data_IF_190850754954
#
_entry.id   IF_190850754954
#
_cell.length_a   1.000
_cell.length_b   1.000
_cell.length_c   1.000
_cell.angle_alpha   90.00
_cell.angle_beta   90.00
_cell.angle_gamma   90.00
#
_symmetry.space_group_name_H-M   'P 1'
#
loop_
_entity.id
_entity.type
_entity.pdbx_description
1 polymer ?
#
# COMPACT_ATOMS: atom_id res chain seq x y z
N UNK A 1 10.93 18.15 31.83
CA UNK A 1 11.61 17.21 32.12
C UNK A 1 10.40 15.89 31.98
N UNK A 2 10.33 15.65 30.70
CA UNK A 2 9.49 14.33 30.20
C UNK A 2 10.55 14.21 28.23
N UNK A 3 11.41 13.30 28.97
CA UNK A 3 12.02 12.88 27.75
C UNK A 3 12.72 11.55 27.42
N UNK A 4 12.42 10.36 26.85
CA UNK A 4 12.02 8.76 27.32
C UNK A 4 10.60 8.54 27.30
N UNK A 5 10.22 8.03 26.47
CA UNK A 5 10.38 6.44 25.37
C UNK A 5 9.79 6.45 24.21
N UNK A 6 9.85 7.15 23.67
CA UNK A 6 8.68 7.11 22.09
C UNK A 6 9.79 7.84 20.88
N UNK A 7 11.27 7.55 20.78
CA UNK A 7 11.56 7.97 19.58
C UNK A 7 11.81 6.62 18.73
N UNK A 8 11.78 6.38 17.59
CA UNK A 8 12.85 5.25 16.98
C UNK A 8 14.00 5.43 17.13
N UNK A 9 15.05 4.65 17.98
CA UNK A 9 16.42 4.92 18.24
C UNK A 9 16.90 5.24 16.85
N UNK A 10 17.89 6.07 16.81
CA UNK A 10 19.06 6.64 15.70
C UNK A 10 19.92 5.49 15.73
N UNK A 11 20.05 4.97 16.53
CA UNK A 11 21.13 3.49 16.47
C UNK A 11 20.39 2.53 15.16
N UNK A 12 18.87 2.14 15.67
CA UNK A 12 18.50 1.45 14.81
C UNK A 12 18.69 1.80 13.34
N UNK A 13 18.90 2.91 13.06
CA UNK A 13 19.33 3.52 11.73
C UNK A 13 20.92 3.81 11.17
N UNK A 14 21.95 3.13 12.38
CA UNK A 14 23.04 3.08 12.59
C UNK A 14 23.56 5.08 12.17
N UNK A 15 23.09 5.67 13.34
CA UNK A 15 23.17 7.47 13.52
C UNK A 15 23.66 7.36 14.78
N UNK A 16 24.57 8.36 15.10
CA UNK A 16 24.65 8.95 16.54
C UNK A 16 24.40 9.98 16.42
N UNK A 17 23.85 10.09 18.02
CA UNK A 17 23.16 10.79 18.22
C UNK A 17 23.66 12.34 18.57
N UNK A 18 23.24 13.62 18.35
CA UNK A 18 23.84 14.43 18.47
C UNK A 18 23.77 14.97 19.83
N UNK A 19 24.17 15.86 20.81
CA UNK A 19 24.44 15.87 21.85
C UNK A 19 24.27 17.83 22.16
N UNK A 20 23.69 18.21 22.64
CA UNK A 20 23.49 19.69 22.33
C UNK A 20 23.82 20.49 23.83
N UNK A 21 24.78 21.29 23.97
CA UNK A 21 25.30 22.05 25.51
C UNK A 21 23.85 22.82 25.60
N UNK A 22 23.21 22.62 26.80
CA UNK A 22 21.90 23.74 27.65
C UNK A 22 23.16 24.69 28.39
N UNK A 23 23.04 25.80 27.51
CA UNK A 23 24.00 27.01 27.71
C UNK A 23 23.39 27.53 29.64
N UNK A 24 22.15 26.69 29.84
CA UNK A 24 21.68 27.25 31.32
C UNK A 24 21.82 26.09 32.80
N UNK A 25 21.80 24.82 31.44
CA UNK A 25 22.07 23.87 32.66
C UNK A 25 23.73 23.17 32.75
N UNK A 26 24.40 23.43 31.56
CA UNK A 26 25.86 22.24 31.35
C UNK A 26 25.64 21.04 31.66
N UNK A 27 24.53 20.81 31.06
CA UNK A 27 24.18 19.10 30.35
C UNK A 27 23.92 19.13 29.13
N UNK A 28 24.65 18.12 28.47
CA UNK A 28 24.69 17.58 27.11
C UNK A 28 22.58 16.89 27.20
N UNK A 29 22.40 17.97 26.37
CA UNK A 29 20.81 17.11 25.79
C UNK A 29 20.91 16.70 24.49
N UNK A 30 20.47 15.32 24.25
CA UNK A 30 20.08 14.30 23.16
C UNK A 30 19.05 15.44 22.12
N UNK A 31 19.79 15.51 21.23
CA UNK A 31 18.91 16.43 20.20
C UNK A 31 17.62 15.49 19.07
N UNK A 32 17.75 14.27 19.43
CA UNK A 32 16.89 13.86 18.36
C UNK A 32 17.52 13.84 17.01
N UNK A 33 18.53 14.64 16.52
CA UNK A 33 19.18 14.37 15.42
C UNK A 33 20.50 13.35 15.19
N UNK A 34 20.95 13.06 13.71
CA UNK A 34 22.48 12.63 13.86
C UNK A 34 23.10 13.58 14.24
N UNK A 35 24.52 13.11 15.24
CA UNK A 35 26.24 14.13 14.80
C UNK A 35 26.19 14.58 13.64
N UNK A 36 26.15 16.21 13.50
CA UNK A 36 26.72 17.01 12.38
C UNK A 36 27.98 17.24 12.40
N UNK A 37 28.59 17.44 11.59
CA UNK A 37 29.95 18.26 11.65
C UNK A 37 30.00 19.24 12.16
N UNK A 38 29.31 20.38 11.38
CA UNK A 38 29.20 21.47 11.96
C UNK A 38 27.16 22.06 12.77
N UNK A 39 26.98 22.81 13.32
CA UNK A 39 25.82 23.13 13.61
C UNK A 39 25.86 24.86 13.87
N UNK A 40 25.20 25.25 13.25
CA UNK A 40 25.15 27.10 13.57
C UNK A 40 23.42 26.99 14.54
N UNK A 41 23.06 27.83 15.17
CA UNK A 41 21.82 28.36 15.11
C UNK A 41 21.47 29.61 15.08
N UNK A 42 20.43 30.62 14.36
CA UNK A 42 20.22 31.56 14.78
C UNK A 42 18.90 31.68 15.29
N UNK A 43 18.45 32.73 15.55
CA UNK A 43 16.93 33.00 16.08
C UNK A 43 16.98 34.70 15.58
N UNK A 44 15.50 34.81 15.35
CA UNK A 44 14.86 36.10 14.49
C UNK A 44 13.89 36.19 15.08
N UNK A 45 13.26 37.13 15.69
CA UNK A 45 12.04 37.91 15.92
C UNK A 45 11.91 39.33 14.91
N UNK A 46 11.33 39.15 14.02
CA UNK A 46 10.83 40.08 13.22
C UNK A 46 9.08 40.36 13.29
N UNK A 47 8.36 41.83 13.62
CA UNK A 47 7.61 42.07 13.17
C UNK A 47 6.57 41.82 12.17
N UNK A 48 6.90 41.77 11.14
CA UNK A 48 5.87 41.86 9.70
C UNK A 48 6.95 40.56 8.85
N UNK A 49 7.56 39.86 9.53
CA UNK A 49 8.35 38.83 8.11
C UNK A 49 7.61 37.56 8.51
N UNK A 50 7.37 36.84 7.22
CA UNK A 50 6.47 35.71 7.20
C UNK A 50 7.62 34.99 7.06
N UNK A 51 7.59 33.73 7.81
CA UNK A 51 8.32 32.38 7.50
C UNK A 51 9.01 31.85 6.09
N UNK A 52 7.74 32.08 4.91
CA UNK A 52 8.44 32.37 3.54
C UNK A 52 9.27 33.06 3.18
N UNK A 53 9.43 34.01 3.81
CA UNK A 53 10.40 35.00 3.41
C UNK A 53 12.15 34.38 3.98
N UNK A 54 12.20 34.34 4.69
CA UNK A 54 13.49 32.98 5.39
C UNK A 54 13.42 32.11 4.93
N UNK A 55 12.72 31.16 4.37
CA UNK A 55 12.63 29.82 4.09
C UNK A 55 13.21 30.26 2.87
N UNK A 56 12.48 30.50 1.61
CA UNK A 56 12.68 31.05 0.28
C UNK A 56 14.08 31.59 -0.01
N UNK A 57 14.39 32.53 1.07
CA UNK A 57 15.94 33.34 1.50
C UNK A 57 17.08 32.26 1.41
N UNK A 58 16.93 31.00 2.18
CA UNK A 58 17.87 30.20 2.04
C UNK A 58 17.99 28.99 1.21
N UNK A 59 16.52 28.79 0.47
CA UNK A 59 16.23 28.09 -0.77
C UNK A 59 16.85 28.36 -1.89
N UNK A 60 16.76 29.75 -2.13
CA UNK A 60 17.10 30.72 -3.32
C UNK A 60 18.87 30.77 -3.14
N UNK A 61 19.37 30.97 -1.93
CA UNK A 61 21.03 30.97 -1.69
C UNK A 61 21.48 29.78 -1.99
N UNK A 62 20.69 28.48 -1.64
CA UNK A 62 21.42 26.95 -2.08
C UNK A 62 21.21 26.82 -3.30
N UNK A 63 20.29 26.91 -4.03
CA UNK A 63 19.59 26.32 -5.40
C UNK A 63 21.01 27.34 -6.29
N UNK A 64 20.56 28.84 -6.39
CA UNK A 64 21.28 29.59 -7.51
C UNK A 64 22.40 30.03 -6.73
N UNK A 65 22.67 30.57 -5.93
CA UNK A 65 24.23 30.62 -5.79
C UNK A 65 24.89 29.62 -5.22
N UNK A 66 24.60 28.48 -4.31
CA UNK A 66 25.33 27.39 -3.90
C UNK A 66 25.36 26.30 -4.78
N UNK A 67 24.56 26.16 -5.82
CA UNK A 67 24.53 25.21 -6.89
C UNK A 67 24.16 23.76 -6.34
N UNK A 68 22.95 24.01 -5.17
CA UNK A 68 22.17 22.94 -4.75
C UNK A 68 21.37 22.53 -5.68
N UNK A 69 21.04 21.64 -6.58
CA UNK A 69 20.08 21.53 -7.66
C UNK A 69 19.00 20.16 -6.84
N UNK A 70 19.69 20.00 -6.09
CA UNK A 70 18.50 18.83 -5.18
C UNK A 70 18.51 19.03 -4.08
N UNK A 71 16.98 19.59 -3.53
CA UNK A 71 16.45 20.20 -2.38
C UNK A 71 15.59 19.23 -2.39
N UNK A 72 15.71 18.71 -1.09
CA UNK A 72 13.98 18.00 -0.65
C UNK A 72 13.74 18.49 0.91
N UNK A 73 12.55 18.76 0.51
CA UNK A 73 11.52 19.23 1.90
C UNK A 73 11.21 17.89 2.33
N UNK A 74 11.71 17.67 3.89
CA UNK A 74 11.82 16.68 4.61
C UNK A 74 10.44 16.23 5.21
N UNK A 75 9.93 17.36 6.26
CA UNK A 75 8.87 18.26 6.47
C UNK A 75 8.56 19.11 6.77
N UNK A 76 7.26 19.21 7.02
CA UNK A 76 6.63 20.39 7.00
C UNK A 76 4.75 20.36 7.70
N UNK A 77 5.38 20.69 9.20
CA UNK A 77 4.21 20.38 10.15
C UNK A 77 3.70 21.13 10.16
N UNK A 78 2.92 21.39 10.75
CA UNK A 78 1.43 22.60 11.17
C UNK A 78 1.15 22.05 12.74
N UNK A 79 1.27 22.88 12.93
CA UNK A 79 0.44 22.79 15.00
C UNK A 79 -0.12 24.46 14.71
N UNK A 80 -1.33 24.57 15.44
CA UNK A 80 -1.97 25.04 15.89
C UNK A 80 -2.61 24.98 16.89
N UNK A 81 -2.95 26.37 17.83
CA UNK A 81 -4.02 26.25 19.23
C UNK A 81 -5.52 25.43 18.52
N UNK A 82 -5.89 24.63 20.33
CA UNK A 82 -7.49 24.32 19.59
C UNK A 82 -8.19 25.17 19.59
N UNK A 83 -8.36 26.38 20.04
CA UNK A 83 -9.39 27.86 19.78
C UNK A 83 -8.64 28.31 18.66
N UNK A 84 -8.09 28.30 17.78
CA UNK A 84 -7.46 29.17 16.69
C UNK A 84 -8.52 28.48 15.34
N UNK A 85 -8.45 29.73 14.66
CA UNK A 85 -9.26 29.47 12.82
C UNK A 85 -8.64 28.19 12.42
N UNK A 86 -7.26 28.41 12.12
CA UNK A 86 -6.90 27.23 11.52
C UNK A 86 -7.16 25.86 12.27
N UNK A 87 -7.20 25.95 13.01
CA UNK A 87 -6.86 24.27 13.87
C UNK A 87 -8.62 23.56 13.28
N UNK A 88 -9.19 24.96 13.75
CA UNK A 88 -11.11 24.63 13.06
C UNK A 88 -11.16 24.05 11.32
N UNK A 89 -10.52 24.75 10.57
CA UNK A 89 -10.21 24.39 9.31
C UNK A 89 -9.67 23.36 8.92
N UNK A 90 -8.34 23.39 9.25
CA UNK A 90 -7.81 22.06 9.47
C UNK A 90 -8.54 20.87 9.89
N UNK A 91 -8.95 20.64 10.89
CA UNK A 91 -9.76 19.36 11.24
C UNK A 91 -10.97 19.66 10.77
N UNK A 92 -12.07 20.82 10.05
CA UNK A 92 -13.02 19.95 9.14
C UNK A 92 -12.59 19.28 7.60
N UNK A 93 -11.36 19.95 7.40
CA UNK A 93 -10.78 19.45 6.46
C UNK A 93 -10.32 18.26 6.39
N UNK A 94 -9.08 17.89 7.69
CA UNK A 94 -9.44 16.29 7.86
C UNK A 94 -10.11 15.12 8.21
N UNK A 95 -11.12 15.37 8.70
CA UNK A 95 -12.34 14.89 9.23
C UNK A 95 -13.24 14.70 7.94
N UNK A 96 -13.55 15.50 6.89
CA UNK A 96 -13.53 15.50 5.65
C UNK A 96 -13.23 14.58 4.72
N UNK A 97 -11.82 14.22 4.81
CA UNK A 97 -11.10 13.20 4.67
C UNK A 97 -10.88 11.47 4.68
N UNK A 98 -11.38 11.88 6.55
CA UNK A 98 -11.58 10.41 7.34
C UNK A 98 -12.61 9.73 7.02
N UNK A 99 -13.27 10.78 6.48
CA UNK A 99 -14.97 10.44 6.30
C UNK A 99 -15.07 9.83 4.91
N UNK A 100 -14.27 9.98 3.94
CA UNK A 100 -14.18 9.60 2.65
C UNK A 100 -13.10 8.41 2.40
N UNK A 101 -12.09 8.14 3.46
CA UNK A 101 -11.19 7.06 3.48
C UNK A 101 -12.13 5.63 4.11
N UNK A 102 -12.99 6.51 5.19
CA UNK A 102 -14.39 5.30 5.66
C UNK A 102 -15.17 4.70 4.91
N UNK A 103 -15.49 5.63 4.19
CA UNK A 103 -16.43 4.84 3.15
C UNK A 103 -16.36 4.22 2.19
N UNK A 104 -14.56 4.67 1.41
CA UNK A 104 -13.83 4.01 1.01
C UNK A 104 -13.41 2.19 1.05
N UNK A 105 -13.18 2.25 2.57
CA UNK A 105 -12.27 1.22 2.94
C UNK A 105 -13.50 0.12 3.42
N UNK A 106 -14.84 0.90 3.47
CA UNK A 106 -16.23 0.08 3.82
C UNK A 106 -16.23 -0.90 2.18
N UNK A 107 -16.59 0.42 1.69
CA UNK A 107 -16.90 -0.02 -0.33
C UNK A 107 -16.36 -1.42 -0.02
N UNK A 108 -14.98 -1.34 0.12
CA UNK A 108 -13.29 -2.35 -0.66
C UNK A 108 -14.18 -3.82 0.63
N UNK A 109 -14.07 -3.14 1.95
CA UNK A 109 -14.13 -4.72 2.52
C UNK A 109 -15.55 -4.92 2.09
N UNK A 110 -16.59 -4.39 1.72
CA UNK A 110 -18.08 -5.22 0.87
C UNK A 110 -17.32 -6.00 -0.32
N UNK A 111 -16.01 -5.43 -1.44
CA UNK A 111 -16.22 -6.09 -1.68
C UNK A 111 -15.38 -7.23 -2.14
N UNK A 112 -14.40 -7.13 -1.02
CA UNK A 112 -13.25 -8.08 -0.39
C UNK A 112 -14.41 -9.65 -0.02
N UNK A 113 -15.45 -9.11 0.67
CA UNK A 113 -16.15 -10.11 1.09
C UNK A 113 -17.19 -11.09 -0.28
N UNK A 114 -17.39 -10.26 -1.06
CA UNK A 114 -18.24 -10.63 -1.97
C UNK A 114 -16.98 -11.39 -3.31
N UNK A 115 -15.59 -10.80 -3.15
CA UNK A 115 -14.29 -12.11 -3.65
C UNK A 115 -14.53 -13.36 -2.81
N UNK A 116 -14.26 -13.52 -1.77
CA UNK A 116 -14.72 -14.82 -1.31
C UNK A 116 -15.85 -15.62 -1.24
N UNK A 117 -16.90 -14.50 -1.81
CA UNK A 117 -18.17 -15.92 -2.11
C UNK A 117 -17.66 -16.40 -3.38
N UNK A 118 -17.37 -15.74 -4.84
CA UNK A 118 -16.81 -15.72 -6.05
C UNK A 118 -15.65 -17.07 -6.28
N UNK A 119 -14.18 -16.44 -5.45
CA UNK A 119 -14.15 -17.90 -5.34
C UNK A 119 -14.31 -19.06 -4.82
N UNK A 120 -15.39 -19.17 -3.55
CA UNK A 120 -16.12 -20.25 -3.62
C UNK A 120 -17.05 -20.97 -4.23
N UNK A 121 -17.41 -20.22 -5.37
CA UNK A 121 -18.52 -20.77 -6.01
C UNK A 121 -17.54 -21.12 -7.36
N UNK A 122 -17.07 -20.68 -7.62
CA UNK A 122 -15.37 -21.02 -8.93
C UNK A 122 -15.31 -22.44 -8.83
N UNK A 123 -14.45 -22.45 -6.94
CA UNK A 123 -14.30 -24.11 -6.59
C UNK A 123 -15.13 -25.00 -6.89
N UNK A 124 -16.54 -24.88 -6.26
CA UNK A 124 -17.88 -25.44 -6.22
C UNK A 124 -18.13 -26.03 -7.59
N UNK A 125 -17.90 -24.89 -8.38
CA UNK A 125 -17.75 -25.01 -10.17
C UNK A 125 -17.00 -25.82 -10.99
N UNK A 126 -15.91 -26.07 -10.00
CA UNK A 126 -14.34 -27.00 -10.86
C UNK A 126 -14.54 -28.18 -9.98
N UNK A 127 -15.00 -28.32 -8.84
CA UNK A 127 -15.40 -29.95 -8.01
C UNK A 127 -16.32 -30.68 -8.91
N UNK A 128 -17.43 -29.56 -9.46
CA UNK A 128 -18.70 -30.10 -10.38
C UNK A 128 -18.29 -30.73 -11.64
N UNK A 129 -17.44 -29.57 -12.34
CA UNK A 129 -16.70 -29.79 -13.85
C UNK A 129 -15.96 -30.98 -13.61
N UNK A 130 -15.11 -31.41 -12.71
CA UNK A 130 -14.36 -32.26 -12.80
C UNK A 130 -14.77 -33.84 -12.95
N UNK A 131 -16.06 -33.96 -11.75
CA UNK A 131 -17.26 -34.52 -12.27
C UNK A 131 -17.63 -35.39 -13.27
N UNK A 132 -17.92 -34.26 -14.17
CA UNK A 132 -17.68 -34.29 -16.04
C UNK A 132 -16.81 -34.21 -16.68
N UNK A 133 -15.74 -34.16 -16.37
CA UNK A 133 -14.45 -34.45 -17.15
C UNK A 133 -14.38 -35.72 -17.19
N UNK A 134 -14.05 -36.39 -15.94
CA UNK A 134 -14.14 -37.57 -15.44
C UNK A 134 -14.82 -39.07 -16.19
N UNK A 135 -16.15 -38.24 -16.02
CA UNK A 135 -17.09 -38.80 -16.80
C UNK A 135 -16.84 -39.11 -18.27
N UNK A 136 -16.25 -37.96 -19.08
CA UNK A 136 -16.14 -37.99 -20.42
C UNK A 136 -14.52 -38.70 -20.54
N UNK A 137 -13.98 -38.77 -19.93
CA UNK A 137 -12.11 -39.77 -20.15
C UNK A 137 -12.18 -40.97 -20.07
N UNK A 138 -11.63 -41.81 -21.47
CA UNK A 138 -12.59 -43.12 -21.46
C UNK A 138 -11.34 -44.11 -20.28
N UNK A 139 -9.66 -43.23 -19.95
CA UNK A 139 -8.79 -43.38 -19.60
C UNK A 139 -8.56 -42.78 -18.06
N UNK A 140 -10.04 -43.09 -17.35
CA UNK A 140 -9.73 -42.72 -16.15
C UNK A 140 -10.71 -43.58 -15.11
N UNK A 141 -9.77 -44.06 -14.33
CA UNK A 141 -10.02 -45.15 -13.43
C UNK A 141 -11.31 -44.69 -12.66
N UNK A 142 -11.98 -43.13 -12.01
CA UNK A 142 -12.53 -42.80 -11.31
C UNK A 142 -14.23 -42.51 -12.36
N UNK A 143 -14.44 -43.12 -13.63
CA UNK A 143 -14.96 -43.07 -14.66
C UNK A 143 -17.00 -43.26 -13.92
N UNK A 144 -16.39 -44.65 -13.45
CA UNK A 144 -17.60 -45.31 -13.04
C UNK A 144 -18.23 -44.44 -11.87
N UNK A 145 -17.15 -44.16 -10.45
CA UNK A 145 -18.08 -43.63 -9.64
C UNK A 145 -18.28 -41.65 -9.79
N UNK A 146 -17.87 -41.47 -11.21
CA UNK A 146 -18.29 -39.81 -11.43
C UNK A 146 -19.36 -39.75 -12.42
N UNK A 147 -19.84 -41.04 -13.07
CA UNK A 147 -21.23 -41.55 -13.50
C UNK A 147 -22.27 -41.41 -12.32
N UNK A 148 -21.76 -42.61 -11.53
CA UNK A 148 -22.52 -43.08 -10.31
C UNK A 148 -23.08 -41.51 -9.80
N UNK A 149 -22.18 -40.75 -9.38
CA UNK A 149 -21.97 -39.12 -8.69
C UNK A 149 -23.25 -38.44 -9.34
N UNK A 150 -23.04 -38.52 -10.74
CA UNK A 150 -23.30 -37.54 -11.62
C UNK A 150 -25.21 -38.02 -11.65
N UNK A 151 -25.47 -39.28 -11.78
CA UNK A 151 -27.16 -40.11 -12.17
C UNK A 151 -27.50 -39.81 -10.62
N UNK A 152 -26.73 -39.81 -9.34
CA UNK A 152 -27.45 -39.17 -8.10
C UNK A 152 -27.85 -37.70 -8.21
N UNK A 153 -26.70 -36.93 -8.48
CA UNK A 153 -27.59 -35.37 -8.70
C UNK A 153 -28.22 -35.11 -9.36
N UNK A 154 -29.00 -36.19 -10.76
CA UNK A 154 -29.68 -36.04 -11.74
C UNK A 154 -31.01 -36.46 -11.13
N UNK A 155 -31.10 -37.75 -10.24
CA UNK A 155 -31.83 -38.16 -9.58
C UNK A 155 -32.61 -37.17 -8.48
N UNK A 156 -31.68 -36.81 -7.95
CA UNK A 156 -31.85 -35.77 -6.95
C UNK A 156 -32.34 -34.06 -7.25
N UNK A 157 -32.02 -33.34 -8.23
CA UNK A 157 -32.19 -32.06 -8.80
C UNK A 157 -33.08 -31.75 -9.93
N UNK A 158 -33.46 -33.06 -10.91
CA UNK A 158 -34.34 -33.24 -11.80
C UNK A 158 -35.37 -33.99 -11.60
N UNK A 159 -35.42 -35.46 -10.68
CA UNK A 159 -36.57 -35.94 -10.72
C UNK A 159 -37.09 -35.82 -9.54
N UNK A 160 -36.52 -34.94 -8.14
CA UNK A 160 -36.95 -34.52 -7.63
C UNK A 160 -36.91 -35.77 -6.31
N UNK A 161 -35.74 -36.77 -6.49
CA UNK A 161 -35.38 -37.76 -5.50
C UNK A 161 -36.71 -38.60 -5.24
N UNK A 162 -36.81 -39.37 -4.20
CA UNK A 162 -37.42 -40.27 -4.08
C UNK A 162 -39.16 -40.21 -3.48
N UNK A 163 -39.14 -38.57 -3.79
CA UNK A 163 -40.44 -38.44 -3.42
C UNK A 163 -41.25 -38.14 -4.73
N UNK A 164 -40.68 -38.10 -5.52
CA UNK A 164 -42.09 -38.21 -7.52
C UNK A 164 -41.69 -39.51 -7.20
N UNK A 165 -43.11 -40.29 -7.71
CA UNK A 165 -43.83 -41.55 -8.71
C UNK A 165 -42.97 -41.65 -10.00
N UNK A 166 -42.70 -40.68 -10.20
CA UNK A 166 -41.95 -40.78 -11.34
C UNK A 166 -40.50 -41.10 -11.45
N UNK A 167 -39.86 -40.48 -10.48
CA UNK A 167 -38.34 -41.08 -10.31
C UNK A 167 -37.78 -42.01 -10.28
N UNK A 168 -36.59 -42.77 -10.83
CA UNK A 168 -35.78 -43.84 -10.45
C UNK A 168 -36.34 -44.58 -9.33
N UNK A 169 -35.89 -43.99 -7.76
CA UNK A 169 -36.63 -44.67 -6.71
C UNK A 169 -38.21 -44.84 -6.40
N UNK A 170 -38.67 -43.83 -7.07
CA UNK A 170 -40.39 -43.48 -6.66
C UNK A 170 -40.75 -44.83 -7.47
N UNK A 171 -40.42 -45.16 -9.21
CA UNK A 171 -41.08 -46.09 -9.78
C UNK A 171 -40.63 -47.52 -8.77
N UNK A 172 -39.75 -47.15 -8.64
CA UNK A 172 -38.83 -48.73 -7.69
C UNK A 172 -39.92 -49.26 -6.48
N UNK A 173 -40.55 -48.54 -5.68
CA UNK A 173 -40.97 -48.07 -4.50
C UNK A 173 -42.99 -48.54 -4.82
N UNK A 174 -43.23 -47.48 -5.83
CA UNK A 174 -44.83 -47.48 -6.60
C UNK A 174 -45.14 -48.57 -7.49
N UNK A 175 -44.25 -48.88 -8.34
CA UNK A 175 -44.63 -49.35 -9.44
C UNK A 175 -43.51 -51.16 -9.88
N UNK A 176 -43.04 -51.54 -8.28
CA UNK A 176 -42.32 -52.57 -8.00
C UNK A 176 -41.14 -52.89 -9.31
N UNK A 177 -41.07 -51.22 -9.66
CA UNK A 177 -39.25 -52.05 -10.63
C UNK A 177 -38.41 -52.38 -9.53
N UNK A 178 -38.28 -53.06 -8.79
CA UNK A 178 -37.18 -52.98 -7.67
C UNK A 178 -35.47 -53.11 -8.35
N UNK A 179 -35.70 -53.81 -9.67
CA UNK A 179 -34.13 -53.83 -10.35
C UNK A 179 -33.97 -52.67 -10.98
N UNK A 180 -34.46 -50.97 -11.34
CA UNK A 180 -34.51 -50.62 -11.87
C UNK A 180 -33.68 -49.47 -11.20
N UNK A 181 -33.25 -49.38 -10.31
CA UNK A 181 -31.90 -48.66 -9.61
C UNK A 181 -31.05 -48.97 -10.22
N UNK A 182 -30.77 -50.25 -9.19
CA UNK A 182 -29.07 -50.89 -9.94
C UNK A 182 -29.22 -50.74 -11.14
N UNK A 183 -29.83 -51.45 -12.17
CA UNK A 183 -29.70 -51.03 -13.70
C UNK A 183 -29.19 -49.44 -14.04
N UNK A 184 -29.86 -48.75 -13.58
CA UNK A 184 -29.85 -47.26 -13.85
C UNK A 184 -28.06 -47.16 -13.75
N UNK A 185 -27.65 -47.28 -12.38
CA UNK A 185 -26.40 -47.08 -11.85
C UNK A 185 -25.27 -47.97 -12.60
N UNK A 186 -25.62 -49.13 -12.90
CA UNK A 186 -24.76 -50.19 -13.63
C UNK A 186 -24.52 -49.98 -15.13
N UNK A 187 -25.78 -49.20 -15.69
CA UNK A 187 -25.67 -49.19 -17.41
C UNK A 187 -24.90 -47.63 -17.75
N UNK A 188 -23.78 -47.73 -18.55
CA UNK A 188 -22.92 -46.58 -19.18
C UNK A 188 -22.75 -46.81 -19.74
N UNK A 189 -23.97 -46.16 -21.05
CA UNK A 189 -23.75 -45.97 -22.47
C UNK A 189 -23.09 -44.37 -22.79
N UNK A 190 -22.80 -44.47 -23.86
CA UNK A 190 -21.30 -43.84 -24.18
C UNK A 190 -22.06 -42.00 -24.68
N UNK A 191 -23.20 -42.54 -25.15
CA UNK A 191 -24.33 -41.93 -26.37
C UNK A 191 -25.49 -41.80 -26.18
N UNK A 192 -26.14 -41.19 -26.28
CA UNK A 192 -27.83 -41.05 -26.27
C UNK A 192 -28.97 -41.74 -27.36
N UNK A 193 -27.33 -41.83 -28.42
CA UNK A 193 -28.14 -43.01 -29.85
C UNK A 193 -27.42 -44.52 -29.41
N UNK A 194 -26.82 -44.62 -28.61
CA UNK A 194 -26.22 -45.84 -28.46
C UNK A 194 -26.86 -46.92 -27.20
N UNK A 195 -28.14 -45.29 -26.13
CA UNK A 195 -28.89 -46.31 -25.33
C UNK A 195 -29.59 -47.24 -25.50
N UNK A 196 -29.96 -47.63 -26.87
CA UNK A 196 -30.87 -48.00 -27.81
C UNK A 196 -30.27 -49.84 -27.59
N UNK A 197 -29.49 -49.78 -28.09
CA UNK A 197 -28.21 -51.08 -28.40
C UNK A 197 -27.63 -51.48 -27.12
N UNK A 198 -27.45 -50.68 -26.17
CA UNK A 198 -27.12 -50.91 -24.80
C UNK A 198 -27.87 -51.70 -23.92
N UNK A 199 -29.34 -51.02 -24.25
CA UNK A 199 -30.51 -51.66 -23.49
C UNK A 199 -31.04 -53.13 -24.01
N UNK A 200 -31.10 -52.65 -25.48
CA UNK A 200 -32.07 -54.25 -25.79
C UNK A 200 -31.18 -55.70 -26.17
N UNK A 201 -29.79 -55.33 -25.27
CA UNK A 201 -28.45 -56.16 -25.13
C UNK A 201 -28.97 -57.46 -23.64
N UNK A 202 -29.64 -56.61 -22.48
CA UNK A 202 -30.36 -56.76 -21.52
C UNK A 202 -30.98 -57.95 -21.10
N UNK A 203 -31.30 -58.97 -20.65
CA UNK A 203 -32.18 -59.91 -20.56
C UNK A 203 -33.50 -59.55 -19.34
N UNK A 204 -34.21 -58.29 -19.54
CA UNK A 204 -35.38 -57.76 -18.89
C UNK A 204 -36.48 -57.52 -19.37
N UNK A 205 -37.13 -57.71 -18.48
CA UNK A 205 -38.65 -57.61 -19.16
C UNK A 205 -39.26 -56.41 -19.54
N UNK A 206 -39.59 -56.04 -20.92
CA UNK A 206 -39.47 -54.52 -22.06
C UNK A 206 -39.99 -54.01 -21.67
N UNK A 207 -41.06 -53.59 -20.39
CA UNK A 207 -41.24 -52.25 -20.06
C UNK A 207 -40.05 -51.73 -19.17
N UNK A 208 -39.09 -52.64 -17.97
CA UNK A 208 -38.45 -51.96 -17.43
C UNK A 208 -37.39 -51.38 -18.47
N UNK A 209 -37.14 -51.96 -19.91
CA UNK A 209 -36.16 -51.53 -20.73
C UNK A 209 -37.11 -50.65 -21.14
N UNK A 210 -37.88 -50.46 -21.62
CA UNK A 210 -38.21 -49.21 -22.24
C UNK A 210 -38.53 -47.72 -21.56
N UNK A 211 -38.49 -48.29 -19.75
CA UNK A 211 -38.31 -46.85 -18.91
C UNK A 211 -36.69 -46.83 -18.87
N UNK A 212 -36.20 -47.57 -18.86
CA UNK A 212 -34.63 -47.35 -18.87
C UNK A 212 -34.29 -46.48 -19.72
N UNK A 213 -34.22 -46.98 -20.95
CA UNK A 213 -33.98 -46.25 -22.43
C UNK A 213 -34.27 -44.93 -22.11
N UNK A 214 -35.55 -44.59 -21.55
CA UNK A 214 -36.16 -43.22 -21.67
C UNK A 214 -35.58 -42.24 -20.65
N UNK A 215 -34.88 -42.89 -19.51
CA UNK A 215 -34.29 -42.62 -18.15
C UNK A 215 -32.98 -42.09 -18.34
N UNK A 216 -32.43 -43.02 -19.17
CA UNK A 216 -30.70 -42.84 -19.71
C UNK A 216 -30.70 -41.99 -20.51
N UNK A 217 -31.64 -41.77 -21.72
CA UNK A 217 -31.61 -40.82 -22.86
C UNK A 217 -31.95 -39.37 -21.84
N UNK A 218 -32.69 -38.80 -20.89
CA UNK A 218 -32.91 -38.04 -20.31
C UNK A 218 -31.64 -37.53 -19.85
N UNK A 219 -31.14 -38.48 -18.81
CA UNK A 219 -29.86 -37.88 -18.16
C UNK A 219 -28.85 -37.95 -19.04
N UNK A 220 -28.82 -38.32 -20.23
CA UNK A 220 -27.34 -38.06 -20.62
C UNK A 220 -27.87 -36.36 -21.72
N UNK A 221 -28.83 -36.11 -22.13
CA UNK A 221 -29.09 -34.96 -22.86
C UNK A 221 -29.00 -33.97 -21.72
N UNK A 222 -29.27 -34.07 -20.38
CA UNK A 222 -29.04 -33.47 -19.27
C UNK A 222 -27.63 -33.21 -19.03
N UNK A 223 -26.85 -34.22 -18.92
CA UNK A 223 -25.79 -34.11 -18.88
C UNK A 223 -25.07 -33.07 -19.99
N UNK A 224 -24.88 -33.19 -21.16
CA UNK A 224 -24.97 -32.36 -22.02
C UNK A 224 -24.80 -31.59 -21.90
N UNK A 225 -26.02 -30.60 -21.57
CA UNK A 225 -26.48 -29.41 -21.78
C UNK A 225 -26.11 -29.02 -20.26
N UNK A 226 -25.94 -29.84 -19.22
CA UNK A 226 -25.42 -28.76 -17.92
C UNK A 226 -24.04 -28.86 -17.99
N UNK A 227 -22.87 -29.59 -18.72
CA UNK A 227 -21.88 -29.59 -19.17
C UNK A 227 -21.20 -27.96 -19.81
N UNK A 228 -22.04 -27.88 -21.10
CA UNK A 228 -22.03 -26.15 -21.60
C UNK A 228 -22.55 -25.45 -20.60
N UNK A 229 -23.47 -25.98 -19.52
CA UNK A 229 -24.08 -24.57 -19.13
C UNK A 229 -22.83 -23.83 -18.26
N UNK A 230 -22.71 -25.15 -17.13
CA UNK A 230 -21.38 -25.22 -16.26
C UNK A 230 -20.08 -24.25 -16.61
N UNK A 231 -19.93 -24.70 -17.80
CA UNK A 231 -18.59 -24.36 -18.70
C UNK A 231 -18.70 -22.49 -18.66
N UNK A 232 -19.93 -22.46 -19.30
CA UNK A 232 -20.24 -21.10 -19.82
C UNK A 232 -20.39 -20.36 -18.40
N UNK A 233 -20.97 -20.70 -17.37
CA UNK A 233 -20.88 -19.71 -16.48
C UNK A 233 -19.76 -19.82 -15.31
N UNK A 234 -18.75 -21.30 -15.31
CA UNK A 234 -17.29 -20.72 -14.82
C UNK A 234 -16.77 -19.45 -15.78
N UNK A 235 -17.00 -19.50 -16.68
CA UNK A 235 -15.99 -18.80 -17.30
C UNK A 235 -16.58 -16.96 -17.13
N UNK A 236 -17.73 -16.77 -17.41
CA UNK A 236 -18.75 -15.61 -16.47
C UNK A 236 -18.34 -15.17 -15.22
N UNK A 237 -18.22 -16.15 -14.11
CA UNK A 237 -18.07 -16.10 -13.06
C UNK A 237 -16.82 -15.70 -12.70
N UNK A 238 -15.71 -16.40 -13.70
CA UNK A 238 -14.35 -15.65 -13.49
C UNK A 238 -13.67 -15.02 -13.97
N UNK A 239 -14.40 -13.70 -14.84
CA UNK A 239 -14.42 -12.52 -15.88
C UNK A 239 -15.19 -11.67 -14.68
N UNK A 240 -15.99 -11.79 -13.91
CA UNK A 240 -16.80 -11.39 -12.75
C UNK A 240 -15.74 -10.78 -11.83
N UNK A 241 -14.68 -12.36 -10.74
CA UNK A 241 -14.06 -12.14 -10.06
C UNK A 241 -12.66 -10.91 -10.55
N UNK A 242 -12.50 -11.12 -12.05
CA UNK A 242 -11.44 -10.19 -12.60
C UNK A 242 -11.87 -8.74 -12.13
N UNK A 243 -13.19 -8.49 -12.47
CA UNK A 243 -13.66 -6.78 -12.04
C UNK A 243 -13.69 -6.85 -10.84
N UNK A 244 -14.53 -7.41 -10.32
CA UNK A 244 -14.42 -6.98 -8.90
C UNK A 244 -12.70 -6.53 -7.99
N UNK A 245 -12.14 -7.39 -8.58
CA UNK A 245 -10.86 -6.92 -7.95
C UNK A 245 -10.36 -5.42 -8.82
N UNK A 246 -9.94 -5.74 -10.50
CA UNK A 246 -9.82 -4.37 -10.98
C UNK A 246 -10.69 -3.24 -10.31
N UNK A 247 -11.98 -3.02 -9.76
CA UNK A 247 -12.82 -2.20 -9.07
C UNK A 247 -11.88 -1.80 -7.95
N UNK A 248 -11.70 -2.76 -6.79
CA UNK A 248 -10.94 -3.02 -5.80
C UNK A 248 -9.38 -2.03 -5.91
N UNK A 249 -8.79 -2.08 -6.73
CA UNK A 249 -7.68 -1.55 -7.23
C UNK A 249 -7.79 -0.21 -7.58
N UNK A 250 -8.94 -0.22 -8.62
CA UNK A 250 -8.85 1.66 -8.40
C UNK A 250 -9.41 2.09 -7.19
N UNK A 251 -10.09 1.73 -6.50
CA UNK A 251 -10.62 2.50 -5.34
C UNK A 251 -9.09 2.38 -4.24
N UNK A 252 -8.09 1.69 -3.79
CA UNK A 252 -7.44 1.61 -3.40
C UNK A 252 -6.50 2.63 -3.57
N UNK A 253 -6.52 2.78 -4.92
CA UNK A 253 -5.30 4.19 -5.23
C UNK A 253 -6.25 5.54 -5.16
N UNK A 254 -7.23 5.55 -4.95
CA UNK A 254 -8.31 6.44 -4.55
C UNK A 254 -7.74 6.83 -3.15
N UNK A 255 -8.13 5.53 -2.42
CA UNK A 255 -7.35 6.13 -1.06
C UNK A 255 -6.10 6.91 -0.83
N UNK A 256 -5.52 6.06 -1.51
CA UNK A 256 -3.69 6.62 -1.11
C UNK A 256 -3.64 7.78 -0.75
N UNK A 257 -4.14 8.98 -1.84
CA UNK A 257 -3.73 10.04 -1.97
C UNK A 257 -4.64 11.08 -0.34
N UNK A 258 -5.83 9.84 -0.01
CA UNK A 258 -6.19 10.86 1.50
C UNK A 258 -5.13 10.54 2.73
N UNK A 259 -5.25 9.30 2.72
CA UNK A 259 -4.46 9.01 3.76
C UNK A 259 -2.86 9.70 4.12
N UNK A 260 -2.40 10.42 3.01
CA UNK A 260 -1.26 10.68 2.51
C UNK A 260 -1.79 12.74 3.31
N UNK A 261 -3.20 13.09 2.95
CA UNK A 261 -3.30 14.07 3.06
C UNK A 261 -3.82 14.49 4.85
N UNK A 262 -4.68 13.23 4.99
CA UNK A 262 -4.95 13.41 6.57
C UNK A 262 -3.49 13.03 7.59
N UNK A 263 -2.22 12.45 7.11
CA UNK A 263 -1.17 12.21 7.88
C UNK A 263 -0.22 13.73 7.52
N UNK A 264 -0.44 14.74 6.52
CA UNK A 264 -0.17 15.90 6.70
C UNK A 264 -0.91 16.97 7.35
N UNK A 265 -1.90 16.80 7.27
CA UNK A 265 -2.96 17.52 7.78
C UNK A 265 -3.14 17.17 9.51
N UNK A 266 -2.71 15.85 10.19
CA UNK A 266 -2.46 16.12 11.20
C UNK A 266 -1.40 16.87 11.90
N UNK A 267 -2.09 17.68 13.06
CA UNK A 267 -1.15 18.34 13.67
C UNK A 267 -0.11 17.38 15.01
N UNK A 268 1.54 17.60 14.73
CA UNK A 268 2.20 17.08 15.21
C UNK A 268 1.60 17.25 16.97
N UNK A 269 1.33 16.00 17.25
CA UNK A 269 1.12 15.76 18.84
C UNK A 269 1.79 16.59 19.81
N UNK A 270 3.02 16.47 19.55
CA UNK A 270 4.50 16.71 20.47
C UNK A 270 4.65 18.47 20.24
N UNK A 271 4.18 18.81 19.13
CA UNK A 271 4.43 20.41 19.14
C UNK A 271 2.58 20.74 19.67
N UNK A 272 1.62 20.53 19.69
CA UNK A 272 0.73 20.32 20.62
C UNK A 272 0.50 20.70 22.21
N UNK A 273 1.71 19.70 22.13
CA UNK A 273 2.19 20.02 23.99
C UNK A 273 3.14 20.69 24.16
N UNK A 274 3.29 21.29 23.33
CA UNK A 274 4.58 22.26 23.46
C UNK A 274 4.44 23.35 24.31
N UNK A 275 5.13 23.61 25.52
CA UNK A 275 4.95 25.08 26.43
C UNK A 275 5.20 26.52 25.18
N UNK A 276 5.32 26.48 24.35
CA UNK A 276 5.52 27.26 23.13
C UNK A 276 4.36 27.61 22.83
N UNK A 277 3.18 26.98 22.52
CA UNK A 277 1.91 27.16 22.32
C UNK A 277 0.95 27.10 23.06
N UNK A 278 0.33 28.22 23.05
CA UNK A 278 -1.05 28.12 24.58
C UNK A 278 -2.24 28.33 23.65
N UNK A 279 -2.83 26.69 23.81
CA UNK A 279 -4.33 26.21 23.18
C UNK A 279 -5.24 27.42 23.36
N UNK A 280 -5.39 28.02 24.31
CA UNK A 280 -6.52 29.25 24.27
C UNK A 280 -6.40 31.06 23.38
N UNK A 281 -5.27 30.80 22.59
CA UNK A 281 -4.84 31.81 21.75
C UNK A 281 -4.72 31.15 20.73
N UNK A 282 -4.95 32.26 19.47
CA UNK A 282 -4.72 32.56 18.58
C UNK A 282 -3.12 32.43 17.65
N UNK A 283 -2.88 31.01 18.04
CA UNK A 283 -1.24 30.58 17.82
C UNK A 283 -0.49 29.48 17.07
N UNK A 284 0.32 29.53 16.09
CA UNK A 284 0.38 28.56 15.60
C UNK A 284 1.91 27.71 15.24
N UNK A 285 2.30 27.11 15.26
CA UNK A 285 3.84 26.80 15.34
C UNK A 285 4.03 25.77 13.82
N UNK A 286 4.83 26.67 12.82
CA UNK A 286 5.51 25.58 11.62
C UNK A 286 6.66 25.30 11.83
N UNK A 287 6.76 24.01 11.51
CA UNK A 287 7.98 23.18 11.64
C UNK A 287 8.55 22.42 10.12
N UNK A 288 9.56 23.72 9.67
CA UNK A 288 10.11 23.28 7.96
C UNK A 288 11.38 22.63 8.00
N UNK A 289 11.48 21.19 7.75
CA UNK A 289 12.57 20.50 7.64
C UNK A 289 13.31 20.31 6.23
N UNK A 290 14.54 20.97 5.22
CA UNK A 290 14.63 21.13 3.94
C UNK A 290 16.33 20.28 4.11
N UNK A 291 16.55 19.11 3.38
CA UNK A 291 18.00 18.69 3.24
C UNK A 291 17.97 18.91 1.69
N UNK A 292 19.07 19.78 1.75
CA UNK A 292 19.89 19.86 0.31
C UNK A 292 21.01 19.10 0.01
N UNK A 293 21.17 18.29 -1.39
CA UNK A 293 22.55 17.44 -1.37
C UNK A 293 22.70 18.26 -2.72
N UNK A 294 24.27 17.94 -2.81
CA UNK A 294 25.09 18.01 -3.56
C UNK A 294 26.31 17.22 -3.69
N UNK A 295 26.75 16.64 -5.33
CA UNK A 295 28.38 15.96 -5.43
C UNK A 295 29.09 17.04 -5.32
N UNK A 296 30.17 17.53 -4.48
CA UNK A 296 31.09 18.43 -4.45
C UNK A 296 31.59 17.63 -5.97
N UNK A 297 31.83 19.34 -5.91
CA UNK A 297 32.69 19.99 -7.60
C UNK A 297 33.86 20.70 -6.97
N UNK A 298 34.57 20.15 -8.49
CA UNK A 298 35.66 21.44 -8.55
C UNK A 298 35.67 22.35 -9.75
N UNK A 299 35.09 23.34 -8.60
CA UNK A 299 35.57 24.95 -9.55
C UNK A 299 36.32 25.04 -10.99
N UNK A 300 37.58 24.64 -10.79
CA UNK A 300 38.29 25.08 -11.66
C UNK A 300 38.49 24.15 -12.70
N UNK A 301 38.01 22.15 -12.46
CA UNK A 301 37.80 21.10 -13.41
C UNK A 301 37.28 21.11 -14.02
N UNK A 302 35.89 21.39 -13.46
CA UNK A 302 34.28 20.88 -14.35
C UNK A 302 34.53 20.00 -14.24
N UNK A 303 34.48 18.98 -12.74
CA UNK A 303 34.47 17.88 -12.73
C UNK A 303 33.88 17.48 -11.09
N UNK A 304 33.56 16.25 -11.00
CA UNK A 304 32.57 16.08 -9.86
C UNK A 304 34.11 15.64 -8.80
N UNK A 305 34.50 15.86 -7.47
CA UNK A 305 35.21 15.34 -6.60
C UNK A 305 34.87 14.13 -6.16
N UNK A 306 33.87 13.90 -6.14
CA UNK A 306 33.37 12.92 -5.44
C UNK A 306 32.61 11.51 -6.20
N UNK A 307 32.24 10.76 -6.03
CA UNK A 307 31.35 9.91 -6.45
C UNK A 307 30.34 9.47 -6.23
N UNK A 308 30.34 8.84 -5.01
CA UNK A 308 29.34 8.29 -3.68
C UNK A 308 28.98 9.38 -2.34
N UNK A 309 29.92 9.95 -1.81
CA UNK A 309 29.66 11.06 -0.93
C UNK A 309 29.07 12.18 -1.31
N UNK A 310 27.32 12.40 -0.93
CA UNK A 310 27.02 14.03 -0.85
C UNK A 310 27.55 14.89 0.07
N UNK A 311 27.34 16.29 -0.32
CA UNK A 311 27.50 17.29 0.67
C UNK A 311 25.79 17.56 0.85
N UNK A 312 25.47 17.40 2.11
CA UNK A 312 24.58 17.64 2.29
C UNK A 312 24.22 18.84 3.79
N UNK A 313 22.79 19.42 3.76
CA UNK A 313 22.95 20.61 4.40
C UNK A 313 21.14 19.97 4.98
N UNK A 314 21.14 20.02 6.04
CA UNK A 314 19.92 20.29 7.11
C UNK A 314 19.34 21.63 7.75
N UNK A 315 18.29 21.82 7.15
CA UNK A 315 17.98 23.79 7.27
C UNK A 315 16.42 23.11 8.41
N UNK A 316 16.37 23.12 9.15
CA UNK A 316 15.47 23.10 10.41
C UNK A 316 14.85 24.74 10.76
N UNK A 317 13.52 24.82 10.31
CA UNK A 317 13.06 25.82 11.00
C UNK A 317 11.61 25.69 11.60
N UNK A 318 12.35 26.70 13.12
CA UNK A 318 11.06 26.57 13.64
C UNK A 318 10.49 27.65 13.94
N UNK A 319 9.18 28.06 13.51
CA UNK A 319 8.46 29.37 13.67
C UNK A 319 7.68 29.42 14.16
N UNK A 320 7.52 30.35 15.29
CA UNK A 320 6.30 30.54 16.40
C UNK A 320 5.48 31.64 16.03
N UNK A 321 4.17 31.98 16.03
CA UNK A 321 3.29 32.79 15.84
C UNK A 321 2.81 33.02 16.67
N UNK A 322 2.76 34.87 17.32
CA UNK A 322 1.58 35.15 17.98
C UNK A 322 0.94 36.49 17.31
N UNK A 323 0.02 35.96 18.37
CA UNK A 323 -1.38 36.51 17.92
C UNK A 323 -1.34 38.43 17.36
N UNK A 324 -1.40 38.83 16.19
CA UNK A 324 -1.72 40.49 16.55
C UNK A 324 -2.97 40.63 15.59
N UNK A 325 -3.78 40.98 16.33
CA UNK A 325 -5.27 41.84 15.73
C UNK A 325 -5.12 43.07 14.92
N UNK A 326 -4.34 42.81 13.45
CA UNK A 326 -4.42 44.02 12.65
C UNK A 326 -6.24 43.93 12.04
N UNK A 327 -7.12 44.27 12.26
CA UNK A 327 -8.20 44.70 12.11
C UNK A 327 -8.19 45.39 10.59
N UNK A 328 -8.05 44.46 9.63
CA UNK A 328 -7.86 45.19 8.22
C UNK A 328 -9.49 45.51 7.70
N UNK A 329 -10.42 46.39 7.30
CA UNK A 329 -11.85 46.45 7.56
C UNK A 329 -11.92 46.60 5.63
N UNK A 330 -12.11 44.93 5.08
CA UNK A 330 -12.94 44.89 4.27
C UNK A 330 -12.86 43.05 3.67
N UNK A 331 -14.14 42.34 3.79
CA UNK A 331 -14.51 41.59 2.64
C UNK A 331 -14.18 39.91 2.74
N UNK A 332 -12.38 39.97 2.95
CA UNK A 332 -12.30 38.50 3.07
C UNK A 332 -11.28 37.34 3.51
N UNK A 333 -11.75 36.44 4.39
CA UNK A 333 -11.42 35.76 5.51
C UNK A 333 -10.66 36.52 6.27
N UNK A 334 -10.97 36.66 7.25
CA UNK A 334 -10.43 37.10 8.97
C UNK A 334 -9.24 36.16 9.29
N UNK A 335 -8.64 36.01 9.20
CA UNK A 335 -7.06 35.41 9.96
C UNK A 335 -5.76 36.35 10.66
N UNK A 336 -5.46 36.13 11.56
CA UNK A 336 -4.64 36.91 12.29
C UNK A 336 -3.47 37.03 11.52
N UNK A 337 -2.99 38.08 11.40
CA UNK A 337 -1.61 38.89 10.60
C UNK A 337 -0.36 38.12 11.99
N UNK A 338 0.22 37.08 10.95
CA UNK A 338 0.81 36.35 12.08
C UNK A 338 2.79 36.86 12.53
N UNK A 339 2.58 37.56 13.15
CA UNK A 339 4.03 38.17 13.74
C UNK A 339 4.57 36.71 14.00
N UNK A 340 6.06 36.67 13.95
CA UNK A 340 6.48 35.56 14.48
C UNK A 340 7.75 35.48 14.72
N UNK A 341 8.60 34.45 15.89
CA UNK A 341 9.74 34.53 15.87
C UNK A 341 10.51 32.99 15.24
N UNK A 342 11.09 32.99 13.94
CA UNK A 342 11.96 31.80 13.18
C UNK A 342 13.23 31.68 14.29
N UNK A 343 13.28 30.09 14.72
CA UNK A 343 14.71 29.66 15.15
C UNK A 343 14.65 28.74 13.73
N UNK A 344 15.78 28.99 13.27
CA UNK A 344 16.42 28.62 12.21
C UNK A 344 18.02 27.19 12.44
N UNK A 345 18.02 26.14 12.53
CA UNK A 345 18.85 25.62 12.88
C UNK A 345 20.04 24.96 11.87
N UNK A 346 21.03 24.99 11.32
CA UNK A 346 21.41 24.44 9.90
C UNK A 346 22.33 23.41 10.88
N UNK A 347 22.56 22.52 9.71
CA UNK A 347 23.92 21.11 10.17
C UNK A 347 23.76 20.68 9.34
N UNK A 348 25.59 20.16 8.57
CA UNK A 348 25.90 19.81 8.02
C UNK A 348 26.63 18.56 7.68
N UNK A 349 25.89 17.99 6.93
CA UNK A 349 26.41 16.44 6.70
C UNK A 349 27.35 16.50 6.06
N UNK A 350 27.91 14.98 5.57
CA UNK A 350 28.61 14.39 4.59
C UNK A 350 28.11 12.77 4.34
N UNK A 351 27.22 12.11 3.34
CA UNK A 351 26.29 11.00 3.85
C UNK A 351 26.46 10.93 2.35
N UNK A 352 25.68 9.19 2.25
CA UNK A 352 25.79 8.61 0.88
C UNK A 352 24.38 7.99 0.65
N UNK A 353 24.23 7.78 -0.47
CA UNK A 353 22.71 7.57 -0.65
C UNK A 353 21.98 6.79 0.23
N UNK A 354 22.52 5.58 0.58
CA UNK A 354 22.25 4.80 1.39
C UNK A 354 21.87 5.61 2.99
N UNK A 355 22.72 6.19 3.25
CA UNK A 355 22.48 7.17 4.77
C UNK A 355 21.45 8.15 4.45
N UNK A 356 21.13 8.41 3.65
CA UNK A 356 20.22 9.51 3.18
C UNK A 356 18.66 9.33 3.27
N UNK A 357 18.71 7.82 2.37
CA UNK A 357 17.31 7.32 2.64
C UNK A 357 17.64 6.27 3.44
N UNK A 358 18.13 6.43 4.82
CA UNK A 358 17.71 5.65 6.07
C UNK A 358 17.47 6.99 7.05
N UNK A 359 17.59 8.21 6.90
CA UNK A 359 17.14 9.38 7.65
C UNK A 359 16.16 9.52 7.26
N UNK A 360 15.79 9.73 5.68
CA UNK A 360 13.98 9.95 5.56
C UNK A 360 13.43 8.70 6.16
N UNK A 361 13.79 7.80 6.06
CA UNK A 361 12.87 6.61 6.95
C UNK A 361 12.87 6.79 8.34
N UNK A 362 13.76 7.06 9.21
CA UNK A 362 13.74 8.09 10.43
C UNK A 362 12.78 8.72 10.72
N UNK A 363 12.84 9.76 9.39
CA UNK A 363 11.77 10.87 9.87
C UNK A 363 10.13 10.60 9.23
N UNK A 364 9.98 9.60 8.58
CA UNK A 364 8.88 9.17 7.98
C UNK A 364 8.41 7.96 9.08
N UNK A 365 8.94 7.17 10.01
CA UNK A 365 8.45 6.28 11.07
C UNK A 365 8.44 6.97 12.33
N UNK A 366 9.03 8.27 12.73
CA UNK A 366 8.27 9.10 13.79
C UNK A 366 6.77 9.76 13.48
N UNK A 367 6.29 9.65 12.04
CA UNK A 367 5.20 10.45 11.90
C UNK A 367 3.67 8.83 11.64
N UNK A 368 4.97 8.23 12.08
CA UNK A 368 4.01 6.26 11.21
C UNK A 368 3.21 5.67 12.21
N UNK A 369 3.72 5.73 13.46
CA UNK A 369 3.25 4.84 14.42
C UNK A 369 1.44 5.22 14.66
N UNK A 370 1.02 6.11 14.26
CA UNK A 370 -0.56 6.36 14.35
C UNK A 370 -1.11 6.22 13.31
N UNK A 371 -0.35 5.24 12.45
CA UNK A 371 -0.97 5.13 10.34
C UNK A 371 -1.23 3.27 10.14
N UNK A 372 -0.90 2.53 11.41
CA UNK A 372 -0.73 1.43 11.91
C UNK A 372 -2.13 0.95 11.93
N UNK A 373 -2.86 1.41 12.59
CA UNK A 373 -4.15 1.06 12.93
C UNK A 373 -5.38 1.05 11.57
N UNK A 374 -5.10 1.93 10.45
CA UNK A 374 -5.72 1.45 8.83
C UNK A 374 -5.19 0.15 8.26
N UNK A 375 -5.80 -0.55 9.29
CA UNK A 375 -5.99 -2.07 8.29
C UNK A 375 -5.49 -3.05 7.92
N UNK A 376 -4.97 -4.03 9.06
CA UNK A 376 -4.28 -5.03 9.29
C UNK A 376 -5.44 -6.41 8.88
N UNK A 377 -7.01 -5.75 8.88
CA UNK A 377 -8.18 -6.55 8.41
C UNK A 377 -8.19 -6.91 6.69
N UNK A 378 -8.02 -5.53 6.02
CA UNK A 378 -7.97 -5.94 4.83
C UNK A 378 -6.37 -6.49 4.09
N UNK A 379 -5.60 -6.39 4.73
CA UNK A 379 -3.91 -7.12 4.39
C UNK A 379 -4.60 -8.32 4.80
N UNK A 380 -5.04 -8.96 5.73
CA UNK A 380 -4.99 -10.22 6.31
C UNK A 380 -5.90 -10.87 5.16
N UNK A 381 -6.64 -10.21 5.11
CA UNK A 381 -8.88 -10.70 4.67
C UNK A 381 -7.78 -10.87 2.72
N UNK A 382 -7.27 -10.41 2.21
CA UNK A 382 -5.97 -10.26 0.59
C UNK A 382 -4.90 -11.49 0.89
N UNK A 383 -4.65 -11.75 1.77
CA UNK A 383 -3.52 -12.81 2.08
C UNK A 383 -3.88 -13.76 2.09
N UNK A 384 -5.33 -14.32 3.09
CA UNK A 384 -5.82 -15.33 2.91
C UNK A 384 -6.72 -16.04 1.84
N UNK A 385 -6.77 -15.01 0.91
CA UNK A 385 -7.38 -15.32 -0.69
C UNK A 385 -6.23 -16.03 -0.98
N UNK A 386 -4.90 -15.98 -0.73
CA UNK A 386 -3.86 -17.24 -1.14
C UNK A 386 -4.12 -17.22 -2.46
N UNK A 387 -3.00 -18.31 -3.16
CA UNK A 387 -2.55 -18.88 -4.42
C UNK A 387 -3.35 -19.46 -5.57
N UNK A 388 -4.68 -19.61 -4.29
CA UNK A 388 -6.19 -20.52 -5.47
C UNK A 388 -6.90 -18.94 -6.03
N UNK A 389 -7.16 -18.09 -5.26
CA UNK A 389 -7.30 -17.40 -5.63
C UNK A 389 -6.52 -16.10 -7.41
N UNK A 390 -4.64 -16.31 -6.95
CA UNK A 390 -4.30 -15.64 -7.88
C UNK A 390 -4.03 -16.60 -9.17
N UNK A 391 -4.46 -17.96 -9.16
CA UNK A 391 -4.68 -19.32 -10.36
C UNK A 391 -6.15 -19.04 -10.74
N UNK A 392 -7.14 -18.60 -9.99
CA UNK A 392 -8.48 -17.56 -10.81
C UNK A 392 -8.00 -16.58 -11.80
N UNK A 393 -7.54 -15.64 -11.19
CA UNK A 393 -7.18 -14.49 -11.43
C UNK A 393 -5.96 -14.22 -12.83
N UNK A 394 -5.19 -15.37 -13.26
CA UNK A 394 -4.46 -15.40 -14.47
C UNK A 394 -5.32 -16.38 -15.22
N UNK A 395 -6.13 -17.18 -14.98
CA UNK A 395 -7.03 -18.04 -15.78
C UNK A 395 -8.21 -17.21 -16.38
N UNK A 396 -8.78 -16.15 -15.62
CA UNK A 396 -9.40 -15.27 -16.19
C UNK A 396 -8.70 -13.94 -16.93
N UNK A 397 -7.51 -13.89 -16.95
CA UNK A 397 -6.17 -13.03 -17.78
C UNK A 397 -6.16 -13.28 -19.50
N UNK A 398 -6.56 -14.64 -19.65
CA UNK A 398 -6.40 -15.15 -21.27
C UNK A 398 -7.15 -14.37 -22.17
N UNK A 399 -7.21 -14.03 -22.78
CA UNK A 399 -6.99 -13.77 -24.25
C UNK A 399 -5.45 -14.36 -25.15
N UNK A 400 -5.84 -15.59 -25.96
CA UNK A 400 -4.97 -16.21 -26.17
C UNK A 400 -3.46 -15.92 -27.32
N UNK A 401 -1.92 -16.07 -26.91
CA UNK A 401 -0.93 -16.98 -27.69
C UNK A 401 -0.23 -17.84 -27.14
N UNK A 402 -0.35 -18.68 -27.19
CA UNK A 402 1.74 -19.09 -26.87
C UNK A 402 2.38 -18.56 -28.06
N UNK A 403 3.75 -18.23 -27.14
CA UNK A 403 4.73 -17.53 -27.62
C UNK A 403 5.61 -18.46 -26.43
N UNK A 404 6.27 -19.96 -26.36
CA UNK A 404 6.93 -20.27 -25.78
C UNK A 404 8.53 -19.22 -25.53
N UNK A 405 8.82 -18.76 -24.28
CA UNK A 405 10.17 -18.92 -23.96
C UNK A 405 9.92 -18.93 -22.51
N UNK A 406 11.13 -20.33 -21.40
CA UNK A 406 11.23 -20.24 -20.34
C UNK A 406 11.80 -19.06 -19.41
N UNK A 407 10.98 -18.38 -19.24
CA UNK A 407 11.58 -17.06 -18.01
C UNK A 407 10.55 -17.31 -16.78
N UNK A 408 11.39 -16.81 -15.42
CA UNK A 408 11.61 -17.61 -13.87
C UNK A 408 10.22 -17.09 -13.62
N UNK A 409 9.61 -18.01 -12.80
CA UNK A 409 8.04 -17.55 -12.02
C UNK A 409 8.58 -16.12 -11.47
N UNK A 410 7.61 -15.36 -11.64
CA UNK A 410 7.40 -13.94 -11.32
C UNK A 410 5.82 -13.89 -11.03
N UNK A 411 5.29 -14.31 -9.58
CA UNK A 411 4.15 -14.09 -9.23
C UNK A 411 3.21 -13.01 -9.73
N UNK A 412 1.72 -13.94 -9.91
CA UNK A 412 0.64 -12.63 -10.64
C UNK A 412 0.47 -11.66 -9.92
N UNK A 413 0.67 -11.81 -8.35
CA UNK A 413 0.68 -10.87 -7.37
C UNK A 413 1.47 -10.18 -7.46
N UNK A 414 2.22 -9.57 -8.92
CA UNK A 414 3.26 -8.29 -9.34
C UNK A 414 2.53 -6.90 -8.95
N UNK A 415 1.08 -6.72 -9.71
CA UNK A 415 0.28 -5.24 -9.08
C UNK A 415 -0.34 -5.30 -7.72
N UNK A 416 -0.55 -6.59 -6.85
CA UNK A 416 -1.08 -6.46 -5.76
C UNK A 416 0.16 -6.52 -4.78
N UNK A 417 1.22 -7.13 -4.61
CA UNK A 417 2.42 -7.09 -4.37
C UNK A 417 3.30 -5.40 -4.92
N UNK A 418 2.91 -5.15 -5.67
CA UNK A 418 3.27 -3.70 -5.92
C UNK A 418 2.60 -2.50 -5.03
N UNK A 419 1.12 -3.10 -5.03
CA UNK A 419 0.06 -1.80 -4.74
C UNK A 419 0.04 -2.48 -2.95
N UNK A 420 0.39 -3.20 -2.20
CA UNK A 420 0.78 -3.76 -0.73
C UNK A 420 2.44 -3.81 -0.35
N UNK A 421 3.18 -4.20 -1.14
CA UNK A 421 4.47 -3.01 -1.41
C UNK A 421 4.36 -2.04 -1.81
N UNK A 422 3.08 -1.27 -2.25
CA UNK A 422 2.97 0.23 -2.40
C UNK A 422 2.49 0.60 -0.90
N UNK A 423 1.77 -0.16 -0.33
CA UNK A 423 1.35 0.03 1.06
C UNK A 423 2.33 -0.66 2.31
N UNK A 424 3.00 -1.69 2.03
CA UNK A 424 4.14 -2.24 2.66
C UNK A 424 5.71 -1.39 1.88
N UNK A 425 5.59 -0.34 1.10
CA UNK A 425 6.41 0.64 0.70
C UNK A 425 6.22 1.90 1.40
N UNK A 426 4.84 2.02 1.29
CA UNK A 426 3.83 3.19 2.63
C UNK A 426 4.54 2.03 4.05
N UNK A 427 4.80 1.15 3.90
CA UNK A 427 5.31 0.38 5.23
C UNK A 427 6.80 0.23 4.88
N UNK A 428 7.57 -0.37 3.74
CA UNK A 428 9.09 -0.13 3.84
C UNK A 428 9.93 0.87 3.44
N UNK A 429 9.02 1.67 2.39
CA UNK A 429 9.71 2.65 3.00
C UNK A 429 9.46 4.06 3.95
N UNK A 430 9.15 3.01 4.87
CA UNK A 430 8.67 3.07 6.55
C UNK A 430 9.33 2.09 7.21
N UNK A 431 9.84 1.03 6.73
CA UNK A 431 10.77 0.00 7.42
C UNK A 431 11.09 -0.26 6.45
N UNK A 432 12.41 0.55 6.61
CA UNK A 432 13.21 0.60 5.29
C UNK A 432 13.96 -0.86 5.27
N UNK A 433 13.82 -1.65 4.31
CA UNK A 433 14.41 -3.11 3.77
C UNK A 433 13.96 -3.73 2.42
N UNK A 434 13.97 -3.12 1.26
CA UNK A 434 14.53 -4.11 -0.09
C UNK A 434 14.09 -2.72 -1.48
N UNK A 435 15.14 -2.54 -1.66
CA UNK A 435 15.42 -3.11 -3.06
C UNK A 435 16.65 -2.81 -3.95
N UNK A 436 17.08 -3.80 -4.63
CA UNK A 436 18.90 -3.31 -5.64
C UNK A 436 18.55 -1.73 -6.01
N UNK A 437 19.91 -1.79 -5.80
CA UNK A 437 20.76 -0.97 -6.25
C UNK A 437 22.16 -1.30 -6.47
N UNK A 438 22.88 -2.26 -7.57
CA UNK A 438 23.90 -2.63 -7.87
C UNK A 438 25.38 -2.15 -6.85
N UNK A 439 25.95 -2.78 -6.31
CA UNK A 439 27.04 -3.08 -5.81
C UNK A 439 27.95 -2.04 -6.45
N UNK A 440 27.89 -1.19 -6.79
CA UNK A 440 29.32 -0.36 -7.24
C UNK A 440 30.48 -0.75 -6.60
N UNK A 441 31.65 -1.07 -7.13
CA UNK A 441 32.78 -1.73 -5.91
C UNK A 441 33.21 -0.78 -4.71
N UNK A 442 33.15 -1.26 -3.30
CA UNK A 442 33.85 -1.03 -2.46
C UNK A 442 34.72 0.45 -2.40
N UNK A 443 34.91 1.68 -2.89
CA UNK A 443 35.83 2.18 -2.52
C UNK A 443 37.29 2.03 -1.04
N UNK A 444 38.66 2.10 -1.55
CA UNK A 444 39.46 1.95 -0.08
C UNK A 444 39.15 2.69 0.78
N UNK A 445 39.29 2.10 2.03
CA UNK A 445 39.17 3.28 3.25
C UNK A 445 39.66 4.47 3.12
N UNK A 446 40.59 4.88 2.85
CA UNK A 446 41.49 5.77 2.15
C UNK A 446 40.59 6.78 1.75
N UNK A 447 40.08 6.14 0.33
CA UNK A 447 39.20 7.14 -0.95
C UNK A 447 37.85 7.51 -0.05
N UNK A 448 37.56 6.20 0.65
CA UNK A 448 36.20 6.95 1.71
C UNK A 448 36.23 7.89 2.22
N UNK A 449 37.80 7.70 3.29
CA UNK A 449 38.03 8.76 4.28
C UNK A 449 38.09 9.99 3.38
N UNK A 450 38.60 10.74 2.67
CA UNK A 450 38.95 11.62 1.27
C UNK A 450 37.64 11.89 0.89
N UNK A 451 36.89 11.61 0.51
CA UNK A 451 35.18 11.96 -0.42
C UNK A 451 34.74 12.34 0.73
N UNK A 452 34.67 11.47 2.15
CA UNK A 452 33.65 11.78 3.17
C UNK A 452 34.44 13.77 3.56
N UNK A 453 35.54 13.78 3.50
CA UNK A 453 36.20 15.17 3.81
C UNK A 453 35.85 15.57 3.59
N UNK A 454 36.36 15.98 1.61
CA UNK A 454 35.65 16.56 0.58
C UNK A 454 34.18 17.25 0.74
N UNK A 455 33.07 16.46 1.11
CA UNK A 455 32.20 16.55 1.37
C UNK A 455 31.70 17.21 2.59
N UNK A 456 32.16 16.86 3.51
CA UNK A 456 32.09 17.69 4.88
C UNK A 456 32.95 19.09 4.90
N UNK A 457 34.23 19.17 4.13
CA UNK A 457 34.03 20.01 4.08
C UNK A 457 33.88 21.22 3.08
N UNK A 458 33.00 21.17 2.08
CA UNK A 458 32.26 21.71 1.00
C UNK A 458 31.17 21.91 1.83
N UNK A 459 30.21 21.08 2.54
CA UNK A 459 28.61 21.61 3.36
C UNK A 459 29.30 22.46 4.38
N UNK A 460 30.43 22.32 5.05
CA UNK A 460 30.44 23.16 6.42
C UNK A 460 30.74 24.68 5.57
N UNK A 461 31.94 24.71 4.58
CA UNK A 461 31.92 25.99 4.35
C UNK A 461 30.72 26.65 3.59
N UNK A 462 29.98 25.96 2.82
CA UNK A 462 28.47 26.16 2.39
C UNK A 462 27.54 26.86 3.62
N UNK A 463 27.30 26.23 4.72
CA UNK A 463 26.69 26.48 5.91
C UNK A 463 27.35 27.43 6.59
N UNK A 464 28.50 28.10 6.93
CA UNK A 464 29.23 29.20 7.12
C UNK A 464 28.77 29.96 6.59
N UNK A 465 28.89 30.30 4.89
CA UNK A 465 28.41 31.35 3.90
C UNK A 465 27.40 31.62 3.96
N UNK A 466 25.67 30.27 4.34
CA UNK A 466 24.57 30.58 4.60
C UNK A 466 24.22 31.40 5.92
N UNK A 467 25.08 30.94 6.73
CA UNK A 467 25.20 31.52 8.48
C UNK A 467 25.69 33.47 8.33
N UNK A 468 26.68 33.47 7.54
CA UNK A 468 26.98 35.13 7.72
C UNK A 468 26.36 35.75 6.79
N UNK A 469 25.90 35.10 5.71
CA UNK A 469 25.03 36.06 4.72
C UNK A 469 23.99 36.47 5.35
N UNK A 470 22.98 35.20 5.58
CA UNK A 470 22.03 35.60 6.37
C UNK A 470 21.75 36.30 7.43
N UNK A 471 22.94 36.40 8.36
CA UNK A 471 23.48 37.72 9.70
C UNK A 471 23.52 38.86 8.99
N UNK A 472 23.82 38.94 7.75
CA UNK A 472 24.18 40.19 6.88
C UNK A 472 22.91 40.82 6.65
N UNK A 473 22.14 40.42 5.68
CA UNK A 473 20.71 39.97 5.11
C UNK A 473 20.05 40.96 6.46
N UNK A 474 19.89 40.92 6.94
CA UNK A 474 18.65 40.66 8.32
C UNK A 474 19.17 41.82 9.38
N UNK A 475 20.45 42.75 8.78
CA UNK A 475 20.99 43.36 10.01
C UNK A 475 21.42 42.72 11.44
N UNK A 476 21.30 41.50 11.64
CA UNK A 476 22.30 41.00 12.60
C UNK A 476 23.71 41.30 12.59
N UNK A 477 23.85 41.40 13.96
CA UNK A 477 25.55 41.76 14.73
C UNK A 477 26.28 40.77 13.77
N UNK A 478 27.25 41.57 12.80
CA UNK A 478 28.11 40.40 11.51
C UNK A 478 29.43 40.96 12.26
N UNK A 479 30.03 39.96 12.46
CA UNK A 479 31.91 40.23 13.00
C UNK A 479 32.45 39.76 11.83
#
# INVERSE_FOLDING_TARGET
MLRGDDLADLKEFKFKEEKAEDAHLQKDIPTGYPEPLKRYWLSLESPNESIEEFYFWVVNLLKNDLGYNDIEKLMDVFAASQHSAFFGVAMQRTGSYQDKVSQFLATIGKMVKELFQLVREIRILDERLDYYKDSYDESSKSKESAEITLKGIWIDMVEGGAKSPASVYGMARELEFTVLPDLFFSTHPATSKDVDEVVDKLEFNRKVREVLKRKLRAFLEWKEHTYKELKTRRKFTLKFLRQHYDVIKMYMSWVKPYLKYIKMLRSSEKKMDSPNLIGAFEGSMIEIEILAKKLPFNKITGKTKNTTYKACILANFDYRTTPDMKFVSEGYQRGPTHIGRVDMKLRSYAWSEKEIENYKTYRAKEDMELLGEIDPSISAAMEALGEEFENYLREAGEETKKEEEPKKQDSVFEPFISIFNGFKEIGTAFTGIKGSASDKPSLSKFEENNERNAAGGEAGATMWLIYKNFRKAHGMIAW
#
